data_IF_489810867196
#
_entry.id   IF_489810867196
#
_cell.length_a   1.000
_cell.length_b   1.000
_cell.length_c   1.000
_cell.angle_alpha   90.00
_cell.angle_beta   90.00
_cell.angle_gamma   90.00
#
_symmetry.space_group_name_H-M   'P 1'
#
loop_
_entity.id
_entity.type
_entity.pdbx_description
1 polymer ?
#
# COMPACT_ATOMS: atom_id res chain seq x y z
N UNK A 1 -0.49 -13.53 36.79
CA UNK A 1 0.32 -13.82 35.06
C UNK A 1 -0.47 -13.73 34.14
N UNK A 2 0.52 -12.66 33.77
CA UNK A 2 0.06 -11.68 32.29
C UNK A 2 0.05 -12.66 30.90
N UNK A 3 -0.54 -13.03 30.44
CA UNK A 3 -0.73 -14.09 29.20
C UNK A 3 -0.22 -12.82 28.17
N UNK A 4 1.00 -13.53 27.36
CA UNK A 4 1.48 -12.57 26.25
C UNK A 4 0.06 -12.59 24.92
N UNK A 5 -0.17 -12.20 24.51
CA UNK A 5 -1.13 -11.38 23.39
C UNK A 5 -0.50 -11.73 22.15
N UNK A 6 -1.06 -12.80 21.38
CA UNK A 6 -0.85 -12.78 20.13
C UNK A 6 -0.97 -11.39 19.44
N UNK A 7 0.50 -11.23 18.58
CA UNK A 7 0.82 -9.90 17.87
C UNK A 7 0.79 -10.07 16.21
N UNK A 8 0.65 -9.09 15.60
CA UNK A 8 0.49 -9.10 13.96
C UNK A 8 0.90 -7.47 13.82
N UNK A 9 1.25 -7.80 12.15
CA UNK A 9 1.94 -6.14 11.99
C UNK A 9 0.81 -5.36 11.31
N UNK A 10 -0.01 -4.45 12.03
CA UNK A 10 -0.30 -3.71 10.70
C UNK A 10 0.31 -2.50 9.90
N UNK A 11 -0.55 -2.34 8.51
CA UNK A 11 0.09 -2.02 7.83
C UNK A 11 -1.00 -1.13 6.82
N UNK A 12 -0.69 0.03 5.98
CA UNK A 12 -1.90 0.86 5.08
C UNK A 12 -1.22 0.97 3.64
N UNK A 13 -2.00 1.21 2.89
CA UNK A 13 -1.81 0.91 1.60
C UNK A 13 -2.63 2.23 0.71
N UNK A 14 -2.03 2.63 -0.34
CA UNK A 14 -2.97 4.27 -0.87
C UNK A 14 -2.79 3.48 -2.65
N UNK A 15 -3.95 2.75 -2.24
CA UNK A 15 -4.05 2.80 -4.28
C UNK A 15 -4.53 3.68 -4.76
N UNK A 16 -4.20 4.34 -5.75
CA UNK A 16 -4.69 5.77 -6.39
C UNK A 16 -4.54 5.15 -8.19
N UNK A 17 -5.81 5.49 -8.53
CA UNK A 17 -6.55 5.46 -9.61
C UNK A 17 -7.16 6.65 -10.56
N UNK A 18 -6.40 6.96 -11.64
CA UNK A 18 -6.69 8.17 -12.00
C UNK A 18 -7.24 7.78 -13.83
N UNK A 19 -8.15 8.18 -14.21
CA UNK A 19 -8.31 7.86 -16.11
C UNK A 19 -7.78 6.67 -16.38
N UNK A 20 -8.15 5.13 -15.57
CA UNK A 20 -7.66 3.77 -15.57
C UNK A 20 -6.49 3.64 -15.55
N UNK A 21 -5.51 4.65 -14.78
CA UNK A 21 -4.61 4.27 -14.68
C UNK A 21 -3.76 4.16 -12.76
N UNK A 22 -2.71 3.18 -12.19
CA UNK A 22 -2.52 2.91 -11.25
C UNK A 22 -1.21 3.51 -11.06
N UNK A 23 -1.28 4.18 -9.53
CA UNK A 23 0.69 4.58 -9.27
C UNK A 23 1.39 3.95 -8.56
N UNK A 24 2.53 3.12 -9.08
CA UNK A 24 2.63 2.28 -8.39
C UNK A 24 4.32 2.61 -8.31
N UNK A 25 5.17 2.29 -7.51
CA UNK A 25 6.89 2.25 -6.96
C UNK A 25 7.25 0.81 -7.00
N UNK A 26 8.68 1.35 -7.50
CA UNK A 26 9.61 0.11 -8.00
C UNK A 26 10.30 0.42 -6.33
N UNK A 27 10.45 -0.90 -5.69
CA UNK A 27 11.35 -1.21 -4.52
C UNK A 27 13.16 -1.11 -5.20
N UNK A 28 13.48 -0.31 -4.62
CA UNK A 28 15.12 0.00 -4.75
C UNK A 28 15.32 -0.19 -3.03
N UNK A 29 16.92 -1.02 -3.08
CA UNK A 29 17.42 -0.64 -2.20
C UNK A 29 17.39 -0.79 -0.87
N UNK A 30 16.17 -1.34 -0.50
CA UNK A 30 15.22 -1.64 0.94
C UNK A 30 15.54 -3.14 1.32
N UNK A 31 15.92 -3.96 0.80
CA UNK A 31 16.45 -5.30 1.16
C UNK A 31 15.09 -6.34 1.21
N UNK A 32 13.65 -5.46 0.77
CA UNK A 32 12.64 -6.85 0.65
C UNK A 32 12.28 -6.42 -0.27
N UNK A 33 11.75 -7.19 -1.19
CA UNK A 33 11.22 -7.01 -2.81
C UNK A 33 11.52 -5.95 -3.69
N UNK A 34 13.00 -6.26 -3.78
CA UNK A 34 13.79 -4.91 -4.61
C UNK A 34 13.86 -5.44 -6.37
N UNK A 35 13.20 -4.27 -7.00
CA UNK A 35 13.01 -4.22 -8.29
C UNK A 35 11.56 -4.72 -8.61
N UNK A 36 10.45 -5.43 -7.33
CA UNK A 36 9.40 -5.03 -7.79
C UNK A 36 8.67 -4.22 -7.26
N UNK A 37 7.51 -3.94 -8.05
CA UNK A 37 6.20 -3.00 -7.97
C UNK A 37 5.52 -3.33 -7.00
N UNK A 38 4.92 -1.87 -6.19
CA UNK A 38 4.08 -2.07 -5.49
C UNK A 38 3.45 -0.87 -5.38
N UNK A 39 2.28 -0.33 -4.44
CA UNK A 39 1.34 1.08 -4.25
C UNK A 39 2.49 1.54 -2.85
N UNK A 40 2.28 2.74 -2.62
CA UNK A 40 2.72 3.63 -1.79
C UNK A 40 2.24 3.08 -0.52
N UNK A 41 3.07 2.74 0.75
CA UNK A 41 2.81 1.64 2.05
C UNK A 41 3.34 2.00 2.96
N UNK A 42 2.95 1.70 4.24
CA UNK A 42 4.00 1.50 5.58
C UNK A 42 2.90 1.19 6.40
N UNK A 43 4.02 0.39 7.51
CA UNK A 43 3.83 0.12 8.82
C UNK A 43 2.84 1.20 9.48
N UNK A 44 1.81 0.93 10.49
CA UNK A 44 0.80 1.69 11.49
C UNK A 44 1.81 2.24 12.37
N UNK A 45 2.61 3.05 13.06
CA UNK A 45 3.37 3.29 13.96
C UNK A 45 2.29 3.49 15.34
N UNK A 46 3.17 3.20 16.24
CA UNK A 46 2.17 3.07 18.25
C UNK A 46 1.65 4.31 18.14
N UNK A 47 0.27 3.97 18.47
CA UNK A 47 -0.54 5.51 18.28
C UNK A 47 -1.26 5.86 17.28
N UNK A 48 -0.59 5.32 16.07
CA UNK A 48 -1.38 5.76 14.81
C UNK A 48 -2.80 5.09 14.94
N UNK A 49 -3.35 5.82 13.68
CA UNK A 49 -4.51 4.89 13.08
C UNK A 49 -4.14 4.48 11.81
N UNK A 50 -4.93 3.70 10.93
CA UNK A 50 -4.28 2.99 9.19
C UNK A 50 -4.76 4.68 8.82
N UNK A 51 -5.36 5.30 9.28
CA UNK A 51 -6.16 6.57 8.32
C UNK A 51 -4.57 7.47 8.36
N UNK A 52 -4.38 7.76 9.43
CA UNK A 52 -2.93 8.85 9.80
C UNK A 52 -1.69 7.60 9.38
N UNK A 53 -1.43 6.55 9.79
CA UNK A 53 -0.15 6.19 9.30
C UNK A 53 -0.41 6.62 7.38
N UNK A 54 -1.37 5.96 6.53
CA UNK A 54 -1.22 6.41 5.19
C UNK A 54 -1.23 7.64 4.36
N UNK A 55 -1.68 8.84 5.74
CA UNK A 55 -1.47 10.61 5.23
C UNK A 55 -0.18 10.43 5.67
N UNK A 56 0.65 10.14 6.35
CA UNK A 56 2.07 10.52 6.56
C UNK A 56 2.73 9.62 5.75
N UNK A 57 2.92 8.35 5.32
CA UNK A 57 3.48 7.74 4.03
C UNK A 57 3.42 8.41 2.96
N UNK A 58 2.29 8.47 2.59
CA UNK A 58 2.24 9.14 0.88
C UNK A 58 2.92 10.52 0.87
N UNK A 59 2.62 11.27 2.08
CA UNK A 59 3.05 12.77 2.24
C UNK A 59 5.14 12.43 1.96
N UNK A 60 5.70 11.09 2.66
CA UNK A 60 6.81 10.99 2.88
C UNK A 60 7.79 10.18 1.72
N UNK A 61 6.52 9.69 1.17
CA UNK A 61 7.27 8.80 -0.24
C UNK A 61 6.65 9.51 -1.41
N UNK A 62 5.80 10.00 -1.57
CA UNK A 62 5.21 10.64 -3.20
C UNK A 62 5.20 12.10 -2.07
N UNK A 63 5.25 12.89 -1.94
CA UNK A 63 5.04 14.26 -1.80
C UNK A 63 3.73 15.01 -1.40
N UNK A 64 2.57 14.13 -1.91
CA UNK A 64 1.02 14.62 -1.72
C UNK A 64 0.70 15.03 -0.21
N UNK A 65 -0.55 15.65 -0.17
CA UNK A 65 -1.74 15.83 1.27
C UNK A 65 -2.65 15.41 0.85
N UNK A 66 -3.30 14.28 1.44
CA UNK A 66 -4.21 13.48 1.84
C UNK A 66 -5.36 14.05 2.60
N UNK A 67 -6.31 14.09 2.66
CA UNK A 67 -7.52 14.47 3.58
C UNK A 67 -7.86 13.30 3.74
N UNK A 68 -8.36 12.90 5.56
CA UNK A 68 -8.70 11.76 6.00
C UNK A 68 -10.51 11.84 5.35
N UNK A 69 -10.96 12.18 4.86
CA UNK A 69 -12.79 12.53 4.07
C UNK A 69 -12.42 12.25 2.94
N UNK A 70 -11.27 12.32 2.46
CA UNK A 70 -10.90 12.07 0.99
C UNK A 70 -10.84 10.82 0.54
N UNK A 71 -10.60 9.77 2.20
CA UNK A 71 -9.78 8.34 1.85
C UNK A 71 -10.74 7.12 2.23
N UNK A 72 -11.37 6.19 1.57
CA UNK A 72 -11.78 4.98 1.69
C UNK A 72 -11.29 3.48 1.79
N UNK A 73 -11.37 3.27 2.76
CA UNK A 73 -11.08 1.51 2.92
C UNK A 73 -11.91 0.49 1.73
N UNK A 74 -10.78 0.32 0.59
CA UNK A 74 -11.18 -0.90 -0.30
C UNK A 74 -11.13 -2.18 -0.20
N UNK A 75 -10.46 -2.40 0.62
CA UNK A 75 -9.80 -3.71 1.16
C UNK A 75 -9.12 -3.96 2.41
N UNK A 76 -9.49 -5.46 2.87
CA UNK A 76 -8.53 -5.87 3.83
C UNK A 76 -8.08 -7.17 3.79
N UNK A 77 -6.60 -6.68 3.73
CA UNK A 77 -5.50 -8.63 3.45
C UNK A 77 -5.45 -9.50 4.50
N UNK A 78 -5.73 -10.30 5.41
CA UNK A 78 -4.75 -11.06 5.94
C UNK A 78 -3.98 -11.93 5.70
N UNK A 79 -2.82 -11.42 5.73
CA UNK A 79 -1.46 -11.98 5.30
C UNK A 79 -0.26 -12.85 6.15
N UNK A 80 -0.07 -13.63 5.70
CA UNK A 80 0.75 -14.55 6.31
C UNK A 80 1.70 -15.31 5.75
N UNK A 81 3.00 -14.93 5.75
CA UNK A 81 4.03 -15.55 4.47
C UNK A 81 4.62 -15.44 5.60
N UNK A 82 5.66 -16.70 5.91
CA UNK A 82 6.54 -17.57 6.47
C UNK A 82 6.66 -16.92 7.81
N UNK A 83 5.48 -17.13 8.39
CA UNK A 83 5.24 -16.80 9.89
C UNK A 83 4.94 -15.45 10.07
N UNK A 84 5.11 -14.62 9.45
CA UNK A 84 4.99 -12.47 9.15
C UNK A 84 4.07 -12.59 8.93
N UNK A 85 3.01 -12.20 9.73
CA UNK A 85 1.58 -12.15 9.97
C UNK A 85 1.23 -10.86 10.50
N UNK A 86 0.42 -10.14 9.02
CA UNK A 86 0.14 -9.02 8.77
C UNK A 86 -1.42 -8.33 8.65
N UNK A 87 -1.91 -7.68 8.81
CA UNK A 87 -3.12 -7.36 8.23
C UNK A 87 -2.67 -5.45 7.41
N UNK A 88 -3.05 -5.76 6.64
CA UNK A 88 -3.30 -4.80 5.61
C UNK A 88 -4.28 -4.48 4.82
N UNK A 89 -4.57 -2.76 5.44
CA UNK A 89 -5.89 -2.34 5.06
C UNK A 89 -5.34 -1.13 3.29
N UNK A 90 -6.40 -1.62 2.77
CA UNK A 90 -6.09 -0.49 1.32
C UNK A 90 -6.97 0.27 1.45
N UNK A 91 -6.67 1.55 0.85
CA UNK A 91 -7.23 2.70 0.80
C UNK A 91 -7.21 3.44 -0.83
N UNK A 92 -8.30 4.18 -0.75
CA UNK A 92 -8.27 4.95 -2.09
C UNK A 92 -8.44 6.40 -2.01
N UNK A 93 -8.27 7.28 -2.84
CA UNK A 93 -8.39 8.20 -2.19
C UNK A 93 -8.78 8.84 -3.83
N UNK A 94 -10.08 9.80 -3.73
CA UNK A 94 -10.60 10.33 -4.86
C UNK A 94 -9.68 11.86 -5.32
N UNK A 95 -9.17 12.60 -4.09
CA UNK A 95 -8.71 13.95 -4.65
C UNK A 95 -7.34 13.61 -3.32
N UNK A 96 -6.38 14.82 -4.19
CA UNK A 96 -5.49 15.10 -3.15
C UNK A 96 -4.72 16.49 -3.27
N UNK A 97 -3.86 17.16 -2.62
CA UNK A 97 -3.20 18.37 -3.05
C UNK A 97 -1.83 17.99 -3.37
N UNK A 98 -1.37 18.84 -4.03
CA UNK A 98 0.32 18.65 -4.51
C UNK A 98 0.35 18.13 -5.84
N UNK A 99 1.50 18.03 -6.27
CA UNK A 99 2.10 17.16 -7.34
C UNK A 99 3.26 15.82 -6.88
N UNK A 100 2.80 14.81 -7.54
CA UNK A 100 2.96 13.29 -6.89
C UNK A 100 4.86 13.65 -7.89
N UNK A 101 6.11 13.50 -6.21
CA UNK A 101 6.99 13.57 -6.68
C UNK A 101 7.66 12.27 -5.84
N UNK A 102 8.56 11.43 -6.61
CA UNK A 102 9.50 10.57 -6.05
C UNK A 102 10.40 11.31 -4.81
N UNK A 103 9.72 11.28 -3.43
CA UNK A 103 10.49 11.61 -2.60
C UNK A 103 11.38 11.10 -1.82
N UNK A 104 11.60 9.87 -1.93
CA UNK A 104 13.01 9.25 -1.73
C UNK A 104 13.55 8.28 -2.97
N UNK A 105 14.35 8.75 -3.10
CA UNK A 105 15.10 7.94 -4.31
C UNK A 105 15.98 7.12 -4.16
N UNK A 106 16.55 7.34 -2.67
CA UNK A 106 17.48 6.26 -2.39
C UNK A 106 16.38 4.71 -1.88
N UNK A 107 15.20 4.74 -2.34
CA UNK A 107 14.38 3.58 -1.88
C UNK A 107 13.08 3.16 -2.76
N UNK A 108 13.24 4.01 -3.75
CA UNK A 108 12.30 4.07 -4.54
C UNK A 108 13.24 4.57 -6.28
N UNK A 109 12.96 3.62 -7.35
CA UNK A 109 13.61 4.24 -8.36
C UNK A 109 12.85 4.34 -9.37
N UNK A 110 11.60 4.15 -9.13
CA UNK A 110 10.73 4.49 -10.08
C UNK A 110 9.14 5.01 -9.63
N UNK A 111 8.30 5.71 -9.98
CA UNK A 111 6.92 5.64 -9.48
C UNK A 111 6.06 6.31 -10.55
N UNK A 112 5.55 5.70 -10.61
CA UNK A 112 4.74 6.10 -12.62
C UNK A 112 3.52 5.35 -12.52
N UNK A 113 3.24 6.09 -13.23
CA UNK A 113 1.50 5.51 -13.99
C UNK A 113 1.47 4.65 -14.81
N UNK A 114 0.75 3.63 -14.50
CA UNK A 114 0.78 2.22 -15.60
C UNK A 114 -1.42 2.17 -15.55
N UNK A 115 -0.71 1.32 -16.77
CA UNK A 115 -2.09 1.12 -17.37
C UNK A 115 -2.83 -0.05 -16.17
N UNK A 116 -4.05 0.11 -15.59
CA UNK A 116 -4.61 -0.82 -14.82
C UNK A 116 -5.01 -2.14 -15.52
N UNK A 117 -5.18 -1.90 -16.65
CA UNK A 117 -5.13 -3.35 -17.27
C UNK A 117 -3.72 -4.13 -17.84
N UNK A 118 -2.59 -3.45 -17.55
CA UNK A 118 -1.50 -3.52 -18.69
C UNK A 118 -0.29 -3.26 -17.30
N UNK A 119 -0.47 -3.73 -16.29
CA UNK A 119 0.57 -3.65 -15.10
C UNK A 119 1.70 -4.17 -15.69
N UNK A 120 2.73 -4.06 -14.54
CA UNK A 120 4.22 -4.90 -15.35
C UNK A 120 3.96 -6.25 -14.33
N UNK A 121 4.81 -6.96 -15.19
CA UNK A 121 4.91 -8.47 -14.37
C UNK A 121 5.51 -8.45 -13.28
N UNK A 122 5.97 -7.29 -12.90
CA UNK A 122 6.93 -7.57 -11.52
C UNK A 122 6.12 -6.94 -10.26
N UNK A 123 4.82 -7.06 -10.48
CA UNK A 123 4.19 -6.89 -9.49
C UNK A 123 4.40 -7.35 -8.11
N UNK A 124 4.41 -7.14 -6.86
CA UNK A 124 5.13 -8.03 -6.07
C UNK A 124 3.25 -8.88 -5.89
N UNK A 125 3.58 -10.14 -5.47
CA UNK A 125 2.34 -11.18 -5.78
C UNK A 125 0.64 -10.43 -4.98
N UNK A 126 1.17 -10.18 -3.35
CA UNK A 126 0.30 -10.17 -2.84
C UNK A 126 -0.57 -8.53 -3.37
N UNK A 127 0.54 -7.77 -3.53
CA UNK A 127 -0.36 -6.47 -4.04
C UNK A 127 -1.64 -6.42 -5.30
N UNK A 128 -0.71 -7.73 -6.38
CA UNK A 128 -1.41 -8.20 -7.61
C UNK A 128 -2.62 -8.58 -6.94
N UNK A 129 -2.84 -9.19 -6.21
CA UNK A 129 -4.12 -9.91 -5.14
C UNK A 129 -5.03 -8.99 -5.31
N UNK A 130 -4.49 -7.77 -4.10
CA UNK A 130 -5.56 -7.01 -3.97
C UNK A 130 -5.84 -5.96 -4.86
N UNK A 131 -5.16 -5.87 -5.86
CA UNK A 131 -5.50 -4.92 -6.89
C UNK A 131 -6.89 -5.50 -7.79
N UNK A 132 -6.36 -7.14 -7.80
CA UNK A 132 -7.76 -7.70 -8.43
C UNK A 132 -8.69 -7.67 -7.99
N UNK A 133 -8.57 -8.13 -6.45
CA UNK A 133 -10.00 -8.20 -5.54
C UNK A 133 -10.16 -6.68 -5.67
N UNK A 134 -9.83 -4.91 -5.56
CA UNK A 134 -10.80 -4.21 -5.23
C UNK A 134 -10.83 -3.88 -6.88
N UNK A 135 -10.69 -3.99 -8.36
CA UNK A 135 -10.88 -4.32 -9.17
C UNK A 135 -12.64 -4.94 -9.41
N UNK A 136 -12.28 -5.90 -8.49
CA UNK A 136 -13.54 -7.23 -8.10
C UNK A 136 -14.77 -6.76 -6.83
N UNK A 137 -13.99 -5.40 -6.76
CA UNK A 137 -15.34 -5.43 -5.20
C UNK A 137 -15.48 -5.95 -4.14
N UNK A 138 -14.64 -6.63 -4.32
CA UNK A 138 -13.95 -8.20 -3.01
C UNK A 138 -13.02 -7.12 -1.73
N UNK A 139 -13.69 -7.40 -0.90
CA UNK A 139 -13.77 -6.33 0.26
C UNK A 139 -12.70 -6.78 1.08
N UNK A 140 -12.60 -8.30 1.26
CA UNK A 140 -11.70 -9.11 2.52
C UNK A 140 -10.93 -10.16 1.70
N UNK A 141 -9.33 -10.33 1.81
CA UNK A 141 -9.05 -11.81 1.17
C UNK A 141 -7.91 -12.33 1.99
N UNK A 142 -7.10 -13.63 1.92
CA UNK A 142 -6.39 -13.94 2.68
C UNK A 142 -5.20 -14.73 1.90
N UNK A 143 -4.29 -14.29 2.41
CA UNK A 143 -2.87 -14.70 1.12
C UNK A 143 -1.94 -14.84 1.94
N UNK A 144 -1.49 -16.22 2.26
CA UNK A 144 -0.63 -17.19 2.59
C UNK A 144 0.40 -17.99 1.43
N UNK A 145 1.69 -17.88 2.14
CA UNK A 145 2.16 -18.96 1.24
C UNK A 145 3.61 -19.85 1.90
#
# INVERSE_FOLDING_TARGET
>A
MVEERHKIIPASYLVLIKNNKILLQRRFNTGYEDGKYSVVAGHVDKGETFTKAIIREVKEEAGITLQAEDLSVVHVMNRNIQDNERIDVFFIAEKWTGNIENKEPNKCDDLSWFDLDDMPDNVIPYIKEAITCIKNKVIYSEFSK
#
